data_IF_595163069183
#
_entry.id   IF_595163069183
#
_cell.length_a   1.000
_cell.length_b   1.000
_cell.length_c   1.000
_cell.angle_alpha   90.00
_cell.angle_beta   90.00
_cell.angle_gamma   90.00
#
_symmetry.space_group_name_H-M   'P 1'
#
loop_
_entity.id
_entity.type
_entity.pdbx_description
1 polymer ?
#
# COMPACT_ATOMS: atom_id res chain seq x y z
N UNK A 1 -11.41 6.08 14.95
CA UNK A 1 -10.52 6.99 13.99
C UNK A 1 -9.22 7.14 15.37
N UNK A 2 -7.85 7.48 15.32
CA UNK A 2 -7.18 7.32 16.16
C UNK A 2 -6.62 9.16 16.20
N UNK A 3 -6.87 9.88 17.83
CA UNK A 3 -7.13 11.27 17.58
C UNK A 3 -5.33 11.44 17.62
N UNK A 4 -4.86 11.92 16.70
CA UNK A 4 -3.43 12.79 16.65
C UNK A 4 -3.63 14.27 17.04
N UNK A 5 -2.37 14.34 17.58
CA UNK A 5 -2.07 15.61 17.54
C UNK A 5 -1.36 16.66 16.91
N UNK A 6 -1.50 18.27 17.08
CA UNK A 6 -0.85 19.14 15.69
C UNK A 6 0.26 18.09 15.33
N UNK A 7 1.07 18.16 16.65
CA UNK A 7 2.91 17.58 16.35
C UNK A 7 2.63 16.31 15.81
N UNK A 8 1.75 15.55 16.36
CA UNK A 8 2.15 14.11 16.01
C UNK A 8 1.73 14.37 14.38
N UNK A 9 0.76 14.89 13.93
CA UNK A 9 0.29 14.93 12.63
C UNK A 9 1.50 16.15 11.49
N UNK A 10 2.26 16.89 11.70
CA UNK A 10 3.25 17.62 11.15
C UNK A 10 4.59 16.71 10.77
N UNK A 11 4.74 15.75 12.16
CA UNK A 11 5.61 14.92 12.59
C UNK A 11 5.64 13.88 11.59
N UNK A 12 4.05 13.11 11.15
CA UNK A 12 3.89 12.40 10.27
C UNK A 12 3.79 12.91 8.59
N UNK A 13 3.29 14.55 8.45
CA UNK A 13 4.11 15.08 7.24
C UNK A 13 5.14 15.31 6.94
N UNK A 14 6.02 15.27 7.91
CA UNK A 14 7.64 15.75 7.54
C UNK A 14 8.42 14.26 6.73
N UNK A 15 7.64 12.99 7.44
CA UNK A 15 8.03 11.83 7.46
C UNK A 15 7.70 11.10 5.96
N UNK A 16 6.70 11.57 5.28
CA UNK A 16 5.79 11.47 4.34
C UNK A 16 6.73 12.06 3.03
N UNK A 17 7.50 13.49 3.48
CA UNK A 17 8.47 14.17 2.35
C UNK A 17 9.56 13.53 2.02
N UNK A 18 9.89 13.35 3.59
CA UNK A 18 11.69 12.35 3.78
C UNK A 18 11.39 11.33 4.85
N UNK A 19 11.19 9.89 4.08
CA UNK A 19 11.15 9.00 5.55
C UNK A 19 12.72 8.53 6.28
N UNK A 20 13.42 9.17 5.84
CA UNK A 20 15.15 9.20 6.43
C UNK A 20 15.17 10.28 7.06
N UNK A 21 14.53 11.00 7.85
CA UNK A 21 14.32 12.35 8.68
C UNK A 21 14.69 11.60 9.69
N UNK A 22 16.19 12.12 10.39
CA UNK A 22 16.11 12.13 11.69
C UNK A 22 15.44 12.68 13.02
N UNK A 23 15.30 12.24 14.24
CA UNK A 23 14.40 12.93 15.19
C UNK A 23 14.95 14.55 15.54
N UNK A 24 15.88 14.83 15.04
CA UNK A 24 17.07 16.06 15.34
C UNK A 24 16.35 17.06 14.37
N UNK A 25 16.36 16.37 13.12
CA UNK A 25 15.59 17.58 11.97
C UNK A 25 14.54 17.52 12.10
N UNK A 26 13.50 16.39 12.10
CA UNK A 26 11.87 16.71 12.22
C UNK A 26 11.99 17.76 13.62
N UNK A 27 12.49 17.64 14.37
CA UNK A 27 12.69 18.59 16.17
C UNK A 27 12.68 19.87 15.37
N UNK A 28 14.02 20.13 14.98
CA UNK A 28 14.29 21.37 13.83
C UNK A 28 12.62 22.38 13.12
N UNK A 29 12.65 21.32 12.42
CA UNK A 29 10.82 21.85 11.78
C UNK A 29 9.89 21.73 12.51
N UNK A 30 9.75 21.02 13.38
CA UNK A 30 8.66 21.71 14.03
C UNK A 30 8.96 22.68 15.26
N UNK A 31 10.04 22.66 15.24
CA UNK A 31 10.28 23.65 16.62
C UNK A 31 10.01 23.58 17.75
N UNK A 32 10.71 21.93 18.15
CA UNK A 32 10.29 21.28 19.38
C UNK A 32 11.90 20.71 19.79
N UNK A 33 12.27 19.99 20.42
CA UNK A 33 13.45 19.20 21.16
C UNK A 33 13.50 18.10 20.63
N UNK A 34 14.36 17.71 20.48
CA UNK A 34 14.83 16.31 19.56
C UNK A 34 14.17 15.14 20.52
N UNK A 35 14.41 15.34 22.16
CA UNK A 35 13.51 14.38 22.71
C UNK A 35 12.04 14.46 23.03
N UNK A 36 11.20 15.56 22.72
CA UNK A 36 10.06 15.54 21.99
C UNK A 36 9.42 14.93 20.95
N UNK A 37 10.49 14.84 19.89
CA UNK A 37 10.48 14.40 18.39
C UNK A 37 10.09 12.91 18.81
N UNK A 38 11.61 12.29 19.15
CA UNK A 38 11.98 11.32 19.87
C UNK A 38 10.47 10.11 20.32
N UNK A 39 10.10 11.35 20.96
CA UNK A 39 8.75 10.24 22.12
C UNK A 39 7.60 10.47 21.06
N UNK A 40 7.37 11.31 20.45
CA UNK A 40 6.39 11.11 19.22
C UNK A 40 6.73 10.33 18.35
N UNK A 41 7.63 9.84 17.97
CA UNK A 41 7.97 8.71 16.75
C UNK A 41 8.03 7.75 17.63
N UNK A 42 8.47 7.13 18.40
CA UNK A 42 8.21 6.43 19.61
C UNK A 42 6.40 5.82 19.78
N UNK A 43 5.61 6.68 19.80
CA UNK A 43 4.72 6.66 20.03
C UNK A 43 3.45 6.49 19.03
N UNK A 44 4.12 6.80 17.82
CA UNK A 44 3.84 6.17 16.66
C UNK A 44 3.57 5.04 16.26
N UNK A 45 4.88 4.60 16.85
CA UNK A 45 5.23 3.16 16.25
C UNK A 45 4.77 2.07 17.02
N UNK A 46 4.45 2.69 18.33
CA UNK A 46 3.69 1.54 19.52
C UNK A 46 2.60 1.61 19.07
N UNK A 47 1.60 2.70 18.71
CA UNK A 47 0.53 2.79 18.39
C UNK A 47 0.02 2.13 16.88
N UNK A 48 1.35 1.90 15.94
CA UNK A 48 1.16 0.88 14.89
C UNK A 48 0.70 1.89 13.91
N UNK A 49 1.27 3.31 13.82
CA UNK A 49 0.51 3.92 13.24
C UNK A 49 1.59 4.33 11.82
N UNK A 50 2.73 4.47 12.60
CA UNK A 50 4.17 3.89 11.66
C UNK A 50 3.93 2.36 11.92
N UNK A 51 3.97 1.54 10.94
CA UNK A 51 4.45 0.17 10.95
C UNK A 51 5.97 -0.15 10.61
N UNK A 52 6.59 0.73 10.16
CA UNK A 52 7.89 0.13 9.81
C UNK A 52 8.34 1.81 8.49
N UNK A 53 9.60 1.23 8.59
CA UNK A 53 10.39 2.55 7.51
C UNK A 53 11.22 1.14 6.31
N UNK A 54 10.82 1.73 4.83
CA UNK A 54 11.52 0.38 4.27
C UNK A 54 12.15 1.55 2.65
N UNK A 55 12.66 1.02 2.51
CA UNK A 55 13.22 1.81 1.08
C UNK A 55 12.32 1.89 -0.20
N UNK A 56 12.34 2.43 -0.77
CA UNK A 56 11.37 2.39 -2.16
C UNK A 56 12.21 2.20 -3.22
N UNK A 57 12.06 0.72 -3.93
CA UNK A 57 13.15 0.20 -4.56
C UNK A 57 12.60 0.28 -6.15
N UNK A 58 13.43 0.88 -6.99
CA UNK A 58 13.28 0.38 -8.53
C UNK A 58 12.91 -1.01 -9.03
N UNK A 59 11.79 -1.61 -8.78
CA UNK A 59 11.95 -3.14 -9.29
C UNK A 59 12.27 -3.25 -10.99
N UNK A 60 11.79 -2.58 -11.86
CA UNK A 60 12.57 -2.58 -12.93
C UNK A 60 14.34 -2.65 -13.15
N UNK A 61 14.76 -1.52 -12.21
CA UNK A 61 16.09 -1.54 -12.14
C UNK A 61 16.95 -2.96 -12.08
N UNK A 62 16.11 -3.82 -10.79
CA UNK A 62 16.50 -4.71 -10.12
C UNK A 62 16.07 -5.90 -10.98
N UNK A 63 15.85 -5.86 -12.50
CA UNK A 63 15.28 -7.27 -13.24
C UNK A 63 13.90 -7.51 -12.77
N UNK A 64 12.62 -7.35 -12.36
CA UNK A 64 11.16 -7.13 -12.40
C UNK A 64 11.02 -6.46 -13.29
N UNK A 65 10.74 -7.16 -14.09
CA UNK A 65 9.66 -6.64 -16.00
C UNK A 65 8.33 -7.32 -15.78
N UNK A 66 8.06 -8.21 -15.60
CA UNK A 66 6.83 -9.06 -15.78
C UNK A 66 5.90 -8.99 -14.13
N UNK A 67 4.74 -7.99 -14.58
CA UNK A 67 3.75 -8.38 -13.09
C UNK A 67 2.33 -9.45 -13.48
N UNK A 68 2.16 -9.93 -12.81
CA UNK A 68 0.69 -10.19 -13.09
C UNK A 68 -0.01 -9.76 -12.19
N UNK A 69 -1.35 -9.63 -12.55
CA UNK A 69 -2.71 -9.75 -11.60
C UNK A 69 -3.27 -10.51 -11.89
N UNK A 70 -3.79 -11.28 -10.79
CA UNK A 70 -4.66 -12.57 -10.65
C UNK A 70 -6.15 -12.16 -9.92
N UNK A 71 -7.06 -12.91 -10.85
CA UNK A 71 -8.46 -12.95 -10.19
C UNK A 71 -8.50 -14.47 -9.65
N UNK A 72 -8.67 -14.51 -8.32
CA UNK A 72 -8.79 -16.12 -8.22
C UNK A 72 -10.05 -16.23 -7.50
N UNK A 73 -10.54 -17.33 -7.98
CA UNK A 73 -12.20 -17.66 -7.18
C UNK A 73 -11.97 -19.02 -6.36
N UNK A 74 -12.43 -18.73 -4.87
CA UNK A 74 -12.34 -20.23 -4.42
C UNK A 74 -13.59 -21.04 -4.92
N UNK A 75 -12.79 -22.83 -5.12
CA UNK A 75 -14.42 -23.42 -5.09
C UNK A 75 -15.16 -23.69 -3.85
N UNK A 76 -16.10 -24.53 -4.30
CA UNK A 76 -16.97 -25.08 -2.77
C UNK A 76 -16.07 -25.44 -2.15
N UNK A 77 -15.36 -26.29 -2.07
CA UNK A 77 -14.04 -26.99 -1.71
C UNK A 77 -13.27 -26.13 -0.76
N UNK A 78 -12.51 -25.22 -1.14
CA UNK A 78 -11.99 -23.80 -1.16
C UNK A 78 -12.93 -23.16 0.25
N UNK A 79 -13.90 -22.94 -0.45
CA UNK A 79 -14.86 -22.48 0.83
C UNK A 79 -15.12 -23.18 1.81
N UNK A 80 -15.68 -24.55 2.18
CA UNK A 80 -15.50 -25.28 2.84
C UNK A 80 -14.63 -25.41 3.94
N UNK A 81 -13.23 -25.39 3.21
CA UNK A 81 -11.95 -25.83 4.16
C UNK A 81 -11.71 -24.78 4.80
N UNK A 82 -12.07 -23.70 5.59
CA UNK A 82 -12.18 -22.59 6.36
C UNK A 82 -12.27 -21.16 5.64
N UNK A 83 -13.03 -21.06 4.41
CA UNK A 83 -13.13 -19.75 3.47
C UNK A 83 -11.48 -19.31 2.91
N UNK A 84 -10.63 -20.32 2.53
CA UNK A 84 -9.52 -19.86 2.04
C UNK A 84 -8.17 -19.67 2.29
N UNK A 85 -8.58 -19.88 3.92
CA UNK A 85 -7.66 -19.21 5.06
C UNK A 85 -5.78 -19.89 4.67
N UNK A 86 -6.22 -21.29 4.33
CA UNK A 86 -5.49 -21.93 3.72
C UNK A 86 -4.06 -21.67 2.72
N UNK A 87 -5.34 -21.65 1.56
CA UNK A 87 -4.84 -20.97 0.67
C UNK A 87 -4.39 -19.62 0.67
N UNK A 88 -4.77 -18.52 1.60
CA UNK A 88 -4.20 -17.02 1.76
C UNK A 88 -3.02 -17.48 2.48
N UNK A 89 -2.85 -18.49 3.21
CA UNK A 89 -1.54 -18.78 4.38
C UNK A 89 -0.50 -19.23 3.16
N UNK A 90 -0.77 -19.64 2.42
CA UNK A 90 0.38 -20.38 1.28
C UNK A 90 0.76 -19.09 0.41
N UNK A 91 -0.57 -18.63 -0.22
CA UNK A 91 -0.09 -17.61 -1.26
C UNK A 91 0.57 -16.40 -0.45
N UNK A 92 0.72 -16.01 0.77
CA UNK A 92 1.35 -14.82 1.48
C UNK A 92 2.99 -15.30 1.80
N UNK A 93 3.33 -16.77 1.66
CA UNK A 93 4.44 -17.20 2.12
C UNK A 93 5.50 -17.24 0.36
N UNK A 94 4.47 -17.12 -0.49
CA UNK A 94 5.35 -17.07 -1.83
C UNK A 94 5.94 -15.80 -2.15
N UNK A 95 7.31 -16.19 -2.75
CA UNK A 95 8.46 -14.85 -2.90
C UNK A 95 8.02 -14.18 -4.06
N UNK A 96 6.66 -14.67 -4.90
CA UNK A 96 6.68 -13.66 -5.92
C UNK A 96 4.72 -12.77 -5.63
N UNK A 97 4.89 -12.79 -4.73
CA UNK A 97 3.53 -12.77 -4.16
C UNK A 97 3.66 -11.26 -3.90
N UNK A 98 3.66 -9.77 -4.57
CA UNK A 98 3.38 -8.73 -3.91
C UNK A 98 2.55 -8.50 -2.94
N UNK A 99 1.16 -8.52 -3.29
CA UNK A 99 -0.13 -8.10 -2.68
C UNK A 99 -1.39 -8.88 -3.00
N UNK A 100 -2.08 -8.97 -1.86
CA UNK A 100 -3.44 -10.36 -1.63
C UNK A 100 -4.09 -9.54 -1.13
N UNK A 101 -5.53 -9.51 -1.96
CA UNK A 101 -6.34 -8.85 -1.44
C UNK A 101 -7.58 -9.64 -1.17
N UNK A 102 -8.05 -9.88 -0.32
CA UNK A 102 -9.70 -10.49 -0.17
C UNK A 102 -10.82 -9.76 -0.49
N UNK A 103 -11.54 -10.19 -1.73
CA UNK A 103 -13.12 -9.43 -1.41
C UNK A 103 -13.89 -10.34 -0.64
N UNK A 104 -14.76 -9.18 -0.23
CA UNK A 104 -15.72 -10.03 0.49
C UNK A 104 -17.10 -10.13 -0.26
N UNK A 105 -17.23 -10.03 -1.41
CA UNK A 105 -18.14 -9.91 -2.07
C UNK A 105 -18.17 -10.26 -3.73
N UNK A 106 -18.63 -10.89 -4.30
CA UNK A 106 -18.81 -11.07 -5.98
C UNK A 106 -18.09 -12.84 -6.64
N UNK A 107 -18.18 -12.72 -7.86
CA UNK A 107 -17.47 -13.64 -8.01
C UNK A 107 -16.04 -14.15 -8.05
N UNK A 108 -15.18 -13.49 -7.65
CA UNK A 108 -13.47 -13.37 -7.61
C UNK A 108 -13.22 -13.37 -6.30
N UNK A 109 -13.12 -14.10 -5.34
CA UNK A 109 -12.79 -13.91 -3.76
C UNK A 109 -11.46 -13.19 -3.47
N UNK A 110 -10.49 -13.59 -4.67
CA UNK A 110 -8.84 -12.66 -4.40
C UNK A 110 -8.29 -11.70 -5.63
N UNK A 111 -7.97 -11.12 -5.05
CA UNK A 111 -7.11 -10.38 -6.15
C UNK A 111 -5.57 -10.63 -5.81
N UNK A 112 -4.47 -11.06 -6.42
CA UNK A 112 -3.44 -10.95 -6.09
C UNK A 112 -2.02 -10.81 -7.52
N UNK A 113 -1.36 -9.52 -6.90
CA UNK A 113 0.00 -8.91 -8.11
C UNK A 113 0.87 -9.74 -7.38
N UNK A 114 1.63 -10.27 -8.41
CA UNK A 114 2.39 -10.74 -8.50
C UNK A 114 3.89 -10.32 -9.64
N UNK A 115 4.97 -10.25 -8.84
CA UNK A 115 6.32 -9.56 -10.00
C UNK A 115 7.13 -10.90 -10.17
N UNK A 116 7.84 -10.85 -11.58
CA UNK A 116 8.84 -11.99 -12.14
C UNK A 116 10.04 -11.34 -13.00
N UNK A 117 10.93 -11.99 -12.58
CA UNK A 117 11.91 -11.10 -14.00
C UNK A 117 11.43 -12.01 -15.57
N UNK A 118 10.80 -12.55 -15.76
CA UNK A 118 10.55 -13.19 -16.99
C UNK A 118 9.28 -13.50 -17.07
N UNK A 119 8.55 -14.00 -18.62
CA UNK A 119 7.54 -14.73 -18.50
C UNK A 119 7.90 -15.71 -18.54
N UNK A 120 8.60 -16.84 -18.48
CA UNK A 120 8.71 -18.23 -18.18
C UNK A 120 8.43 -18.29 -16.47
N UNK A 121 9.30 -17.41 -15.91
CA UNK A 121 8.67 -17.70 -13.93
C UNK A 121 6.83 -17.14 -14.05
N UNK A 122 6.33 -16.39 -14.72
CA UNK A 122 5.21 -16.35 -14.50
C UNK A 122 4.60 -17.91 -14.96
N UNK A 123 5.04 -18.73 -15.91
CA UNK A 123 4.10 -19.97 -16.63
C UNK A 123 4.34 -20.92 -15.61
N UNK A 124 5.19 -20.65 -15.14
CA UNK A 124 6.09 -21.93 -14.00
C UNK A 124 5.25 -22.16 -12.91
N UNK A 125 4.84 -20.44 -12.22
CA UNK A 125 3.96 -19.93 -11.29
C UNK A 125 2.56 -20.53 -11.18
N UNK A 126 2.20 -20.21 -12.42
CA UNK A 126 0.59 -20.52 -12.91
C UNK A 126 0.44 -21.90 -12.51
N UNK A 127 1.54 -22.60 -13.68
CA UNK A 127 1.04 -24.07 -13.65
C UNK A 127 1.67 -24.53 -12.19
N UNK A 128 2.76 -24.45 -11.29
CA UNK A 128 2.56 -24.84 -10.09
C UNK A 128 0.66 -24.33 -9.01
N UNK A 129 0.65 -23.19 -9.30
CA UNK A 129 -0.51 -22.63 -8.45
C UNK A 129 -2.22 -23.31 -9.07
N UNK A 130 -2.08 -23.78 -10.56
CA UNK A 130 -3.17 -24.76 -11.07
C UNK A 130 -3.04 -26.35 -10.58
N UNK A 131 -2.00 -27.01 -10.46
CA UNK A 131 -1.29 -28.08 -10.19
C UNK A 131 -1.87 -28.43 -8.45
N UNK A 132 -1.31 -27.52 -7.62
CA UNK A 132 -1.25 -27.32 -6.41
C UNK A 132 -2.72 -27.21 -5.69
N UNK A 133 -3.43 -26.21 -6.36
CA UNK A 133 -4.62 -26.29 -5.60
C UNK A 133 -5.83 -25.62 -6.45
N UNK A 134 -5.86 -26.60 -8.07
CA UNK A 134 -7.13 -26.64 -8.53
C UNK A 134 -8.29 -26.95 -7.83
N UNK A 135 -8.17 -28.19 -6.76
CA UNK A 135 -9.27 -28.24 -5.95
C UNK A 135 -10.17 -26.56 -5.33
N UNK A 136 -9.04 -26.52 -4.62
CA UNK A 136 -9.65 -25.31 -3.44
C UNK A 136 -9.67 -23.75 -4.72
N UNK A 137 -8.97 -23.57 -5.56
CA UNK A 137 -9.50 -22.67 -6.33
C UNK A 137 -8.57 -22.56 -7.69
N UNK A 138 -9.92 -21.68 -8.27
CA UNK A 138 -9.23 -21.31 -10.14
C UNK A 138 -8.91 -20.06 -10.40
N UNK A 139 -8.15 -20.03 -11.37
CA UNK A 139 -7.65 -18.49 -11.99
C UNK A 139 -8.82 -18.48 -12.92
N UNK A 140 -9.75 -17.02 -12.48
CA UNK A 140 -10.56 -16.50 -13.21
C UNK A 140 -10.14 -15.90 -14.27
N UNK A 141 -9.07 -15.22 -13.96
CA UNK A 141 -8.37 -14.47 -15.32
C UNK A 141 -7.35 -14.02 -14.57
N UNK A 142 -6.31 -13.50 -15.74
CA UNK A 142 -4.57 -13.36 -15.45
C UNK A 142 -4.07 -11.97 -16.43
N UNK A 143 -3.86 -10.98 -15.73
CA UNK A 143 -3.56 -9.83 -16.67
C UNK A 143 -1.94 -9.75 -16.31
N UNK A 144 -1.27 -9.70 -17.67
CA UNK A 144 -0.15 -9.42 -17.81
C UNK A 144 0.43 -8.44 -18.04
N UNK A 145 1.43 -7.46 -17.33
CA UNK A 145 1.85 -6.38 -16.96
C UNK A 145 3.36 -6.01 -17.05
N UNK A 146 3.84 -5.27 -17.86
CA UNK A 146 5.37 -4.41 -17.76
C UNK A 146 5.48 -3.37 -16.44
N UNK A 147 6.06 -3.53 -16.02
CA UNK A 147 6.35 -2.43 -14.84
C UNK A 147 5.92 -1.41 -15.35
N UNK A 148 5.85 -0.41 -16.64
CA UNK A 148 5.33 0.70 -17.26
C UNK A 148 4.19 1.04 -17.07
N UNK A 149 3.28 -0.30 -16.78
CA UNK A 149 1.91 -0.42 -16.78
C UNK A 149 1.11 0.17 -15.27
N UNK A 150 2.05 0.33 -14.43
CA UNK A 150 1.78 0.85 -12.88
C UNK A 150 2.42 2.38 -12.78
N UNK A 151 1.25 2.72 -13.19
CA UNK A 151 1.20 4.28 -12.91
C UNK A 151 1.58 5.06 -11.68
N UNK A 152 0.64 4.24 -10.78
CA UNK A 152 0.98 5.03 -9.08
C UNK A 152 0.88 3.90 -7.90
N UNK A 153 1.64 3.98 -7.51
CA UNK A 153 1.80 2.84 -6.12
C UNK A 153 1.95 3.47 -4.75
N UNK A 154 2.49 4.68 -4.97
CA UNK A 154 2.80 5.79 -3.39
C UNK A 154 1.07 5.90 -3.11
N UNK A 155 0.80 5.93 -1.87
CA UNK A 155 -0.19 6.34 -1.09
C UNK A 155 0.24 8.00 -0.67
N UNK A 156 1.09 8.35 -0.32
CA UNK A 156 1.46 9.89 0.03
C UNK A 156 0.65 10.75 -0.08
N UNK A 157 0.14 10.71 -1.15
CA UNK A 157 -0.85 12.18 -1.59
C UNK A 157 -1.68 11.80 -0.94
N UNK A 158 -2.66 10.81 -0.89
CA UNK A 158 -3.91 10.57 0.11
C UNK A 158 -3.68 10.62 1.45
N UNK A 159 -2.65 10.05 1.76
CA UNK A 159 -2.09 10.69 3.34
C UNK A 159 -1.67 12.12 3.72
N UNK A 160 -1.01 12.42 2.73
CA UNK A 160 -1.02 14.06 3.36
C UNK A 160 -2.39 14.24 3.42
N UNK A 161 -3.43 14.33 2.40
CA UNK A 161 -4.85 14.81 2.37
C UNK A 161 -5.20 14.20 3.49
N UNK A 162 -5.40 13.41 4.30
CA UNK A 162 -6.12 12.79 5.50
C UNK A 162 -5.65 13.49 6.40
N UNK A 163 -4.24 13.53 6.99
CA UNK A 163 -3.78 14.33 7.79
C UNK A 163 -3.89 16.23 7.66
N UNK A 164 -3.86 16.65 6.43
CA UNK A 164 -4.78 17.97 6.78
C UNK A 164 -5.81 18.35 7.31
N UNK A 165 -6.88 17.25 6.47
CA UNK A 165 -8.24 17.77 6.69
C UNK A 165 -8.73 17.35 8.24
N UNK A 166 -7.75 16.74 8.74
CA UNK A 166 -8.33 16.19 10.00
C UNK A 166 -7.53 17.59 10.84
N UNK A 167 -7.05 18.61 10.69
CA UNK A 167 -7.16 19.73 11.45
C UNK A 167 -8.30 20.48 11.00
N UNK A 168 -8.46 20.55 9.99
CA UNK A 168 -9.74 21.48 9.76
C UNK A 168 -11.03 20.99 9.75
N UNK A 169 -11.26 19.50 10.63
CA UNK A 169 -12.50 18.96 11.16
C UNK A 169 -12.37 19.87 12.64
N UNK A 170 -10.86 20.44 12.99
CA UNK A 170 -11.41 20.84 15.11
C UNK A 170 -11.36 22.22 14.86
N UNK A 171 -11.07 23.06 13.54
CA UNK A 171 -10.94 24.60 13.52
C UNK A 171 -12.80 24.31 14.05
N UNK A 172 -13.19 25.52 15.64
CA UNK A 172 -14.33 26.05 15.56
C UNK A 172 -15.12 26.93 14.97
N UNK A 173 -15.82 26.70 13.70
CA UNK A 173 -16.31 27.72 12.66
C UNK A 173 -15.56 27.51 11.36
N UNK A 174 -16.28 26.79 10.80
CA UNK A 174 -16.02 26.05 9.18
C UNK A 174 -15.90 27.22 8.32
N UNK A 175 -14.96 27.98 7.99
CA UNK A 175 -14.81 28.48 6.62
C UNK A 175 -13.58 27.78 6.01
N UNK A 176 -14.31 27.28 4.95
CA UNK A 176 -13.59 26.12 3.91
C UNK A 176 -12.12 27.23 2.80
N UNK A 177 -11.24 27.06 3.22
CA UNK A 177 -10.40 27.52 1.74
C UNK A 177 -11.03 27.18 0.62
N UNK A 178 -11.02 28.02 -0.64
CA UNK A 178 -11.60 27.86 -1.64
C UNK A 178 -10.43 27.37 -2.15
N UNK A 179 -10.46 26.46 -2.72
CA UNK A 179 -9.20 25.70 -3.69
C UNK A 179 -9.03 26.71 -4.40
N UNK A 180 -7.34 26.78 -4.72
CA UNK A 180 -6.74 27.86 -5.68
C UNK A 180 -7.00 27.65 -6.92
N UNK A 181 -7.39 28.04 -8.16
CA UNK A 181 -7.72 28.35 -9.66
C UNK A 181 -6.42 27.12 -9.73
N UNK A 182 -6.85 25.82 -10.87
CA UNK A 182 -5.47 25.13 -11.53
C UNK A 182 -4.82 26.04 -12.45
N UNK A 183 -3.68 26.33 -12.72
CA UNK A 183 -2.89 27.37 -13.50
C UNK A 183 -3.63 27.27 -14.73
N UNK A 184 -4.32 28.16 -15.69
CA UNK A 184 -4.56 27.57 -16.66
C UNK A 184 -4.09 27.21 -18.30
N UNK A 185 -4.19 26.12 -18.65
CA UNK A 185 -3.40 25.78 -19.99
C UNK A 185 -3.62 26.88 -20.94
N UNK A 186 -2.37 27.07 -21.38
CA UNK A 186 -3.10 28.23 -22.51
C UNK A 186 -2.71 27.17 -23.86
N UNK A 187 -3.55 27.42 -24.74
CA UNK A 187 -3.80 27.04 -26.15
C UNK A 187 -3.30 27.45 -26.35
N UNK A 188 -1.90 27.28 -27.13
CA UNK A 188 -1.90 28.03 -28.29
C UNK A 188 -1.23 26.18 -29.47
#
# INVERSE_FOLDING_TARGET
>A
MVALSAHEREFLLSLLEDGMLSNTEVATRLGISPTAARKIRLKLERTGIIQGYRPVLNLGALGVEVFTLLELRLTPKGWAAGGGAGVQADLLKHDHVLALYRLPEGQVSHLVLTGFRNMEEVDRFLHVLQSQYSEYLEIHRAYTLSHKSILKENPATLLTKVLLEGEEARLPGGLRPTPAPLPGGEED
#
